data_IF_541142043957
#
_entry.id   IF_541142043957
#
_cell.length_a   1.000
_cell.length_b   1.000
_cell.length_c   1.000
_cell.angle_alpha   90.00
_cell.angle_beta   90.00
_cell.angle_gamma   90.00
#
_symmetry.space_group_name_H-M   'P 1'
#
loop_
_entity.id
_entity.type
_entity.pdbx_description
1 polymer ?
#
# COMPACT_ATOMS: atom_id res chain seq x y z
N UNK A 1 -23.73 -39.44 -21.47
CA UNK A 1 -22.46 -39.39 -21.56
C UNK A 1 -22.40 -37.92 -21.71
N UNK A 2 -21.50 -37.10 -20.29
CA UNK A 2 -21.35 -35.37 -20.49
C UNK A 2 -20.42 -35.29 -21.56
N UNK A 3 -20.04 -34.33 -22.33
CA UNK A 3 -19.21 -33.71 -23.55
C UNK A 3 -18.62 -33.11 -22.36
N UNK A 4 -17.16 -33.17 -22.52
CA UNK A 4 -16.40 -32.63 -22.10
C UNK A 4 -16.28 -31.16 -22.90
N UNK A 5 -16.19 -30.32 -21.92
CA UNK A 5 -15.96 -28.87 -22.58
C UNK A 5 -14.49 -29.13 -22.33
N UNK A 6 -13.96 -28.60 -23.91
CA UNK A 6 -12.99 -28.21 -24.07
C UNK A 6 -12.63 -27.36 -23.91
N UNK A 7 -11.78 -27.18 -22.73
CA UNK A 7 -10.96 -25.32 -22.12
C UNK A 7 -10.26 -24.74 -23.48
N UNK A 8 -10.82 -24.04 -24.07
CA UNK A 8 -10.22 -22.96 -25.56
C UNK A 8 -8.79 -22.66 -24.86
N UNK A 9 -8.06 -22.73 -25.63
CA UNK A 9 -7.17 -22.17 -25.51
C UNK A 9 -6.66 -20.58 -25.44
N UNK A 10 -6.54 -20.22 -23.56
CA UNK A 10 -5.91 -19.44 -22.89
C UNK A 10 -4.66 -18.61 -23.95
N UNK A 11 -5.59 -17.45 -24.27
CA UNK A 11 -4.07 -16.92 -25.17
C UNK A 11 -3.13 -16.35 -24.56
N UNK A 12 -1.93 -16.04 -24.97
CA UNK A 12 -0.82 -15.45 -24.51
C UNK A 12 -0.86 -14.30 -23.75
N UNK A 13 -0.68 -14.45 -22.07
CA UNK A 13 -1.22 -13.43 -21.42
C UNK A 13 -0.19 -12.08 -21.92
N UNK A 14 0.49 -11.87 -22.64
CA UNK A 14 1.79 -10.95 -22.55
C UNK A 14 2.11 -10.87 -24.23
N UNK A 15 1.58 -10.15 -24.72
CA UNK A 15 1.82 -9.28 -26.38
C UNK A 15 3.20 -9.82 -26.37
N UNK A 16 3.76 -10.14 -27.50
CA UNK A 16 5.49 -11.10 -27.80
C UNK A 16 6.12 -10.30 -28.25
N UNK A 17 5.94 -8.57 -28.35
CA UNK A 17 6.56 -7.60 -28.42
C UNK A 17 7.34 -7.30 -27.53
N UNK A 18 6.13 -7.11 -26.26
CA UNK A 18 6.33 -6.93 -24.79
C UNK A 18 7.65 -8.07 -23.66
N UNK A 19 6.95 -9.05 -24.47
CA UNK A 19 7.35 -10.53 -23.87
C UNK A 19 8.98 -10.25 -24.50
N UNK A 20 9.25 -10.28 -25.32
CA UNK A 20 10.96 -10.15 -26.03
C UNK A 20 11.34 -9.70 -25.78
N UNK A 21 11.14 -7.94 -25.25
CA UNK A 21 11.65 -6.64 -24.72
C UNK A 21 12.21 -7.15 -23.23
N UNK A 22 11.17 -7.80 -22.35
CA UNK A 22 11.52 -8.50 -20.97
C UNK A 22 12.36 -9.03 -20.97
N UNK A 23 12.57 -10.14 -22.00
CA UNK A 23 14.13 -11.12 -22.08
C UNK A 23 14.60 -10.68 -22.47
N UNK A 24 14.99 -9.76 -22.99
CA UNK A 24 16.02 -9.45 -23.65
C UNK A 24 16.41 -8.56 -22.57
N UNK A 25 15.98 -7.80 -21.54
CA UNK A 25 16.43 -7.10 -20.40
C UNK A 25 17.33 -7.74 -19.11
N UNK A 26 16.20 -9.09 -19.04
CA UNK A 26 16.88 -10.23 -18.16
C UNK A 26 18.03 -10.96 -18.79
N UNK A 27 18.79 -10.60 -20.00
CA UNK A 27 19.97 -11.09 -20.41
C UNK A 27 20.74 -10.27 -21.00
N UNK A 28 20.30 -8.75 -20.31
CA UNK A 28 21.26 -7.84 -20.58
C UNK A 28 22.56 -7.55 -19.43
N UNK A 29 23.79 -7.52 -19.98
CA UNK A 29 24.83 -7.59 -18.93
C UNK A 29 24.40 -6.30 -18.04
N UNK A 30 24.81 -6.31 -16.50
CA UNK A 30 24.44 -5.70 -15.70
C UNK A 30 22.70 -5.39 -14.65
N UNK A 31 21.89 -5.99 -15.71
CA UNK A 31 20.65 -6.09 -15.23
C UNK A 31 20.68 -7.15 -14.10
N UNK A 32 20.41 -6.52 -12.91
CA UNK A 32 19.87 -7.59 -11.81
C UNK A 32 18.46 -7.33 -11.48
N UNK A 33 17.86 -6.78 -11.77
CA UNK A 33 16.26 -6.60 -11.30
C UNK A 33 15.41 -6.25 -12.68
N UNK A 34 14.41 -6.69 -13.12
CA UNK A 34 13.16 -5.99 -14.05
C UNK A 34 12.01 -6.34 -13.01
N UNK A 35 11.72 -4.87 -13.14
CA UNK A 35 10.44 -4.49 -12.68
C UNK A 35 9.34 -4.02 -13.32
N UNK A 36 8.20 -5.40 -13.03
CA UNK A 36 6.63 -5.31 -14.11
C UNK A 36 5.92 -4.53 -13.10
N UNK A 37 5.10 -3.11 -13.25
CA UNK A 37 3.90 -2.77 -12.73
C UNK A 37 2.84 -2.81 -13.65
N UNK A 38 1.57 -3.61 -12.80
CA UNK A 38 0.09 -4.53 -13.41
C UNK A 38 -0.58 -3.70 -13.85
N UNK A 39 -0.97 -3.05 -14.14
CA UNK A 39 -2.40 -2.41 -14.07
C UNK A 39 -3.79 -2.99 -14.66
N UNK A 40 -4.33 -3.89 -13.44
CA UNK A 40 -5.79 -4.52 -14.02
C UNK A 40 -7.08 -3.54 -14.16
N UNK A 41 -7.55 -3.55 -15.16
CA UNK A 41 -8.97 -2.87 -15.50
C UNK A 41 -8.68 -1.06 -15.02
N UNK A 42 -8.03 -0.50 -15.35
CA UNK A 42 -7.60 0.46 -15.45
C UNK A 42 -7.71 1.33 -13.49
N UNK A 43 -7.76 0.20 -12.97
CA UNK A 43 -7.92 0.75 -11.76
C UNK A 43 -7.24 -0.36 -10.71
N UNK A 44 -6.62 -1.20 -10.95
CA UNK A 44 -5.73 -1.72 -9.66
C UNK A 44 -5.00 -2.47 -10.04
N UNK A 45 -3.52 -2.13 -9.39
CA UNK A 45 -2.43 -2.37 -9.42
C UNK A 45 -1.89 -3.70 -8.26
N UNK A 46 -1.07 -4.26 -9.27
CA UNK A 46 -0.11 -5.33 -8.58
C UNK A 46 1.36 -4.91 -9.21
N UNK A 47 2.36 -6.07 -8.72
CA UNK A 47 3.35 -6.42 -9.85
C UNK A 47 3.84 -7.71 -9.79
N UNK A 48 4.82 -7.83 -10.71
CA UNK A 48 6.12 -8.93 -11.44
C UNK A 48 7.22 -8.31 -10.75
N UNK A 49 8.05 -8.85 -10.17
CA UNK A 49 9.59 -8.72 -10.31
C UNK A 49 10.42 -9.94 -10.53
N UNK A 50 11.49 -9.56 -11.80
CA UNK A 50 12.16 -10.91 -12.26
C UNK A 50 13.68 -10.17 -11.54
N UNK A 51 14.00 -11.34 -10.32
CA UNK A 51 15.31 -11.16 -10.04
C UNK A 51 16.23 -12.43 -10.70
N UNK A 52 17.42 -11.81 -11.22
CA UNK A 52 18.02 -12.15 -12.39
C UNK A 52 19.14 -12.92 -11.73
N UNK A 53 20.07 -12.71 -10.63
CA UNK A 53 20.78 -13.59 -10.08
C UNK A 53 20.89 -14.18 -9.14
N UNK A 54 19.18 -14.62 -8.94
CA UNK A 54 18.30 -14.90 -7.40
C UNK A 54 17.45 -16.26 -8.31
N UNK A 55 17.47 -16.19 -10.13
CA UNK A 55 16.50 -17.00 -10.29
C UNK A 55 15.18 -16.91 -9.82
N UNK A 56 14.69 -15.47 -9.61
CA UNK A 56 13.09 -15.54 -8.92
C UNK A 56 12.90 -14.67 -9.88
N UNK A 57 10.84 -15.38 -9.70
CA UNK A 57 9.89 -14.45 -10.24
C UNK A 57 9.30 -14.16 -9.43
N UNK A 58 9.17 -12.71 -8.69
CA UNK A 58 8.34 -12.39 -7.53
C UNK A 58 6.77 -12.66 -8.07
N UNK A 59 5.99 -12.32 -7.67
CA UNK A 59 4.47 -11.96 -7.96
C UNK A 59 4.01 -11.09 -7.06
N UNK A 60 3.07 -10.06 -6.82
CA UNK A 60 2.61 -9.41 -5.53
C UNK A 60 1.08 -8.79 -6.11
N UNK A 61 0.07 -8.71 -5.19
CA UNK A 61 -0.97 -8.13 -4.96
C UNK A 61 -1.10 -7.84 -3.57
N UNK A 62 -1.36 -6.09 -3.11
CA UNK A 62 -1.92 -5.55 -2.43
C UNK A 62 -2.97 -6.01 -1.50
N UNK A 63 -3.65 -6.35 -2.54
CA UNK A 63 -5.00 -6.79 -2.16
C UNK A 63 -5.44 -8.32 -1.37
N UNK A 64 -4.58 -8.80 -2.25
CA UNK A 64 -4.54 -10.46 -2.08
C UNK A 64 -5.84 -10.65 -2.39
N UNK A 65 -6.47 -10.64 -3.56
CA UNK A 65 -7.48 -10.59 -4.55
C UNK A 65 -7.59 -11.74 -5.05
N UNK A 66 -7.98 -13.00 -4.91
CA UNK A 66 -8.15 -14.20 -5.87
C UNK A 66 -8.10 -14.03 -7.35
N UNK A 67 -8.62 -13.05 -7.93
CA UNK A 67 -8.43 -12.52 -9.62
C UNK A 67 -7.55 -11.99 -9.86
N UNK A 68 -7.00 -11.15 -9.29
CA UNK A 68 -5.92 -10.34 -9.55
C UNK A 68 -4.49 -10.88 -9.03
N UNK A 69 -4.58 -11.57 -8.39
CA UNK A 69 -3.29 -12.56 -7.53
C UNK A 69 -3.08 -13.79 -8.88
N UNK A 70 -4.65 -14.39 -9.25
CA UNK A 70 -4.29 -15.41 -10.19
C UNK A 70 -3.63 -14.80 -11.84
N UNK A 71 -4.32 -13.55 -11.79
CA UNK A 71 -3.55 -12.65 -13.07
C UNK A 71 -1.97 -12.46 -13.27
N UNK A 72 -1.87 -12.10 -12.09
CA UNK A 72 -0.17 -11.71 -11.98
C UNK A 72 0.70 -13.18 -11.88
N UNK A 73 0.09 -14.11 -11.13
CA UNK A 73 0.58 -15.08 -10.66
C UNK A 73 1.04 -16.06 -12.54
N UNK A 74 -0.22 -16.20 -13.19
CA UNK A 74 -0.01 -16.37 -14.84
C UNK A 74 0.64 -15.12 -15.77
N UNK A 75 0.68 -14.39 -15.59
CA UNK A 75 1.82 -13.59 -16.23
C UNK A 75 3.16 -14.21 -16.07
N UNK A 76 3.70 -14.21 -14.56
CA UNK A 76 4.64 -14.98 -13.58
C UNK A 76 5.18 -15.90 -14.28
N UNK A 77 4.14 -16.96 -14.00
CA UNK A 77 4.06 -18.36 -14.89
C UNK A 77 4.62 -18.44 -16.39
N UNK A 78 3.67 -17.58 -17.51
CA UNK A 78 4.07 -17.55 -18.48
C UNK A 78 5.64 -17.32 -18.86
N UNK A 79 6.08 -16.11 -18.14
CA UNK A 79 7.61 -16.14 -18.58
C UNK A 79 8.73 -16.99 -17.78
N UNK A 80 8.23 -17.63 -16.63
CA UNK A 80 8.79 -19.49 -16.92
C UNK A 80 9.23 -19.97 -17.54
N UNK A 81 7.35 -20.43 -17.58
CA UNK A 81 7.51 -21.35 -18.61
C UNK A 81 8.07 -21.19 -20.16
N UNK A 82 8.13 -20.23 -20.55
CA UNK A 82 8.87 -19.03 -22.03
C UNK A 82 9.82 -19.23 -22.50
N UNK A 83 11.11 -18.73 -21.14
CA UNK A 83 12.41 -18.96 -21.16
C UNK A 83 12.84 -18.55 -20.21
N UNK A 84 12.20 -18.82 -19.11
CA UNK A 84 12.77 -18.77 -17.68
C UNK A 84 13.05 -19.80 -16.83
N UNK A 85 12.96 -21.02 -17.60
CA UNK A 85 12.39 -22.18 -17.06
C UNK A 85 13.05 -22.39 -15.41
N UNK A 86 14.84 -22.65 -15.30
CA UNK A 86 15.36 -22.32 -14.25
C UNK A 86 14.67 -21.48 -13.29
N UNK A 87 14.08 -20.35 -13.20
CA UNK A 87 13.19 -19.21 -12.23
C UNK A 87 12.23 -19.61 -11.73
N UNK A 88 12.53 -19.75 -10.22
CA UNK A 88 11.42 -20.13 -9.46
C UNK A 88 10.20 -19.22 -9.55
N UNK A 89 8.83 -19.04 -9.30
CA UNK A 89 7.81 -18.43 -9.21
C UNK A 89 7.08 -18.01 -7.74
N UNK A 90 7.55 -17.22 -6.99
CA UNK A 90 7.19 -16.81 -5.43
C UNK A 90 6.11 -15.58 -5.20
N UNK A 91 4.84 -16.42 -4.94
CA UNK A 91 4.11 -15.21 -4.37
C UNK A 91 4.35 -14.08 -2.85
N UNK A 92 4.75 -13.26 -3.08
CA UNK A 92 4.68 -11.80 -2.47
C UNK A 92 3.40 -12.09 -1.52
N UNK A 93 3.01 -11.96 -0.58
CA UNK A 93 2.02 -11.94 0.82
C UNK A 93 2.09 -10.90 2.27
N UNK A 94 3.02 -10.00 1.77
CA UNK A 94 3.05 -9.14 2.74
C UNK A 94 3.86 -7.83 2.25
N UNK A 95 3.62 -6.57 2.10
CA UNK A 95 2.53 -6.28 3.16
C UNK A 95 1.40 -6.11 2.33
N UNK A 96 -0.16 -6.52 3.42
CA UNK A 96 -1.21 -6.30 2.54
C UNK A 96 -2.11 -4.92 2.57
N UNK A 97 -2.79 -5.04 1.74
CA UNK A 97 -3.74 -3.38 2.11
C UNK A 97 -4.93 -3.58 2.47
N UNK A 98 -5.15 -2.97 3.19
CA UNK A 98 -7.12 -2.85 3.75
C UNK A 98 -7.95 -1.54 3.07
N UNK A 99 -7.39 -1.04 2.58
CA UNK A 99 -8.21 0.66 1.84
C UNK A 99 -8.58 0.07 0.17
N UNK A 100 -9.18 1.09 -0.24
CA UNK A 100 -9.55 0.49 -1.60
C UNK A 100 -8.25 1.62 -2.39
N UNK A 101 -8.29 2.33 -2.48
CA UNK A 101 -7.10 3.12 -3.34
C UNK A 101 -5.57 3.17 -3.13
N UNK A 102 -4.91 2.56 -1.94
CA UNK A 102 -3.25 2.48 -1.81
C UNK A 102 -2.97 1.23 -2.70
N UNK A 103 -3.41 0.75 -3.71
CA UNK A 103 -2.30 -0.35 -4.41
C UNK A 103 -1.25 0.15 -5.66
N UNK A 104 -1.47 1.00 -5.70
CA UNK A 104 -0.38 2.14 -6.06
C UNK A 104 1.31 2.64 -5.38
N UNK A 105 0.52 2.81 -3.60
CA UNK A 105 1.55 3.00 -3.13
C UNK A 105 2.32 1.79 -2.76
N UNK A 106 1.52 0.80 -2.36
CA UNK A 106 1.70 -0.83 -2.05
C UNK A 106 2.62 -0.85 -2.89
N UNK A 107 2.57 -1.25 -4.42
CA UNK A 107 3.06 -1.52 -5.42
C UNK A 107 4.21 -0.50 -5.72
N UNK A 108 4.70 0.80 -5.70
CA UNK A 108 5.60 1.82 -6.00
C UNK A 108 6.41 1.09 -4.76
N UNK A 109 6.33 0.82 -3.79
CA UNK A 109 7.26 0.39 -2.41
C UNK A 109 7.41 -1.01 -2.46
N UNK A 110 7.15 -2.03 -2.83
CA UNK A 110 7.76 -3.30 -3.14
C UNK A 110 8.49 -3.08 -4.26
N UNK A 111 8.39 -1.92 -5.34
CA UNK A 111 9.47 -1.75 -6.38
C UNK A 111 10.63 -1.64 -5.91
N UNK A 112 10.63 -0.55 -5.30
CA UNK A 112 11.80 0.34 -5.02
C UNK A 112 12.58 -0.31 -3.76
N UNK A 113 11.52 -0.87 -2.74
CA UNK A 113 12.47 -2.51 -1.84
C UNK A 113 13.03 -3.14 -2.48
N UNK A 114 12.51 -3.87 -3.78
CA UNK A 114 13.09 -4.89 -4.53
C UNK A 114 14.59 -3.95 -4.64
N UNK A 115 14.54 -3.08 -5.64
CA UNK A 115 15.29 -2.60 -6.35
C UNK A 115 16.20 -1.82 -5.40
N UNK A 116 16.01 -1.45 -4.51
CA UNK A 116 17.15 -0.79 -3.76
C UNK A 116 17.79 -1.76 -2.36
N UNK A 117 17.36 -2.76 -2.99
CA UNK A 117 17.80 -3.89 -1.93
C UNK A 117 17.95 -3.85 -0.32
N UNK A 118 16.77 -2.69 0.05
CA UNK A 118 16.46 -1.97 1.32
C UNK A 118 15.85 -2.63 2.31
N UNK A 119 16.42 -2.15 3.53
CA UNK A 119 15.74 -2.85 4.74
C UNK A 119 14.12 -2.68 4.63
N UNK A 120 12.96 -3.49 5.62
CA UNK A 120 11.74 -3.74 5.71
C UNK A 120 11.14 -2.27 5.62
N UNK A 121 10.35 -1.68 5.01
CA UNK A 121 9.13 -0.39 5.57
C UNK A 121 7.74 -0.51 6.19
N UNK A 122 7.54 0.53 7.22
CA UNK A 122 6.80 0.32 8.13
C UNK A 122 5.45 0.27 6.93
N UNK A 123 4.39 -0.46 6.22
CA UNK A 123 3.32 -0.32 5.51
C UNK A 123 1.94 -0.43 6.35
N UNK A 124 2.06 0.00 7.68
CA UNK A 124 0.82 -0.12 8.20
C UNK A 124 0.31 1.06 8.30
N UNK A 125 -1.26 0.78 7.98
CA UNK A 125 -2.28 2.06 7.74
C UNK A 125 -1.61 3.48 8.64
N UNK A 126 -1.38 3.15 9.67
CA UNK A 126 -0.89 5.17 10.21
C UNK A 126 0.54 5.16 9.29
N UNK A 127 1.10 4.63 8.81
CA UNK A 127 2.46 5.04 7.82
C UNK A 127 2.25 5.38 6.38
N UNK A 128 0.90 4.87 5.77
CA UNK A 128 0.76 5.50 4.56
C UNK A 128 -0.06 6.89 4.00
N UNK A 129 -0.31 7.49 4.89
CA UNK A 129 -0.05 8.77 4.33
C UNK A 129 1.91 9.46 4.15
N UNK A 130 2.41 9.10 4.93
CA UNK A 130 4.04 9.50 5.32
C UNK A 130 4.67 8.67 3.57
N UNK A 131 4.19 7.91 3.15
CA UNK A 131 4.32 6.84 2.59
C UNK A 131 4.11 7.30 1.11
N UNK A 132 2.47 8.02 1.39
CA UNK A 132 2.56 8.89 0.01
C UNK A 132 3.32 9.97 -0.24
N UNK A 133 3.44 11.21 0.57
CA UNK A 133 4.24 12.11 1.03
C UNK A 133 5.92 11.93 0.47
N UNK A 134 6.69 10.43 0.73
CA UNK A 134 7.76 10.33 0.07
C UNK A 134 7.76 9.80 -0.95
N UNK A 135 6.39 9.56 -1.41
CA UNK A 135 6.33 9.20 -3.12
C UNK A 135 6.79 10.52 -4.06
N UNK A 136 5.68 11.31 -3.26
CA UNK A 136 5.09 12.33 -4.07
C UNK A 136 6.66 13.21 -4.07
N UNK A 137 7.05 13.26 -3.29
CA UNK A 137 8.58 13.85 -2.50
C UNK A 137 9.51 13.41 -3.63
N UNK A 138 9.53 12.33 -3.67
CA UNK A 138 10.29 11.40 -4.44
C UNK A 138 10.33 11.77 -6.39
N UNK A 139 8.84 12.13 -6.43
CA UNK A 139 8.75 12.91 -7.61
C UNK A 139 8.97 13.70 -8.03
N UNK A 140 8.83 14.68 -7.15
CA UNK A 140 9.59 16.04 -7.14
C UNK A 140 11.14 16.24 -7.14
N UNK A 141 11.80 15.62 -6.34
CA UNK A 141 13.09 16.14 -6.23
C UNK A 141 14.11 14.83 -6.71
N UNK A 142 13.58 13.96 -6.93
CA UNK A 142 14.42 12.57 -7.77
C UNK A 142 15.27 11.93 -6.23
N UNK A 143 14.86 11.87 -4.90
CA UNK A 143 15.66 11.15 -4.06
C UNK A 143 14.49 11.51 -2.80
N UNK A 144 15.16 9.89 -2.42
CA UNK A 144 13.99 9.16 -1.87
C UNK A 144 14.81 9.65 -0.39
N UNK A 145 13.63 10.29 0.23
CA UNK A 145 14.10 10.53 1.77
C UNK A 145 14.64 9.78 2.85
N UNK A 146 15.35 10.18 3.73
CA UNK A 146 16.45 9.14 4.65
C UNK A 146 15.53 8.44 5.97
N UNK A 147 15.15 7.48 5.83
CA UNK A 147 14.54 6.88 7.20
C UNK A 147 14.78 7.38 8.54
N UNK A 148 13.78 8.05 9.24
CA UNK A 148 14.07 8.28 10.87
C UNK A 148 14.17 7.75 11.21
N UNK A 149 15.32 6.90 11.87
CA UNK A 149 15.53 6.13 12.75
C UNK A 149 14.52 7.00 14.11
N UNK A 150 14.45 6.45 15.18
CA UNK A 150 12.99 6.81 15.97
C UNK A 150 14.42 6.74 17.21
N UNK A 151 15.42 7.90 17.03
CA UNK A 151 15.20 8.67 18.41
C UNK A 151 14.07 10.36 18.29
N UNK A 152 13.09 9.50 18.77
CA UNK A 152 11.84 10.87 19.00
C UNK A 152 12.67 11.54 19.68
N UNK A 153 12.78 12.94 20.23
CA UNK A 153 13.48 13.93 21.24
C UNK A 153 11.71 13.52 22.27
N UNK A 154 12.55 12.65 23.77
CA UNK A 154 11.26 12.90 24.45
C UNK A 154 10.16 14.57 24.50
N UNK A 155 9.10 14.30 23.75
CA UNK A 155 8.48 15.42 24.80
C UNK A 155 8.78 15.07 26.33
N UNK A 156 9.16 15.91 26.63
CA UNK A 156 8.97 16.16 28.36
C UNK A 156 7.43 16.41 28.37
N UNK A 157 6.70 15.52 29.02
CA UNK A 157 5.25 15.60 29.90
C UNK A 157 5.94 17.09 30.23
N UNK A 158 4.91 17.87 29.72
CA UNK A 158 4.80 19.24 31.04
C UNK A 158 4.06 18.68 32.11
N UNK A 159 4.88 18.14 33.31
CA UNK A 159 3.79 18.16 33.90
C UNK A 159 3.16 19.47 34.99
N UNK A 160 2.05 19.66 34.26
CA UNK A 160 1.26 21.64 34.18
C UNK A 160 0.08 20.90 34.78
N UNK A 161 -0.49 19.95 35.23
CA UNK A 161 -1.94 19.46 35.53
C UNK A 161 -2.02 20.19 37.14
N UNK A 162 -2.10 21.36 37.10
CA UNK A 162 -2.86 22.46 38.30
C UNK A 162 -4.19 22.12 38.60
N UNK A 163 -4.19 21.17 39.67
CA UNK A 163 -5.37 20.56 40.00
C UNK A 163 -6.27 21.49 41.13
N UNK A 164 -6.96 22.42 40.65
CA UNK A 164 -7.60 23.06 41.28
C UNK A 164 -7.77 22.33 42.65
N UNK A 165 -7.88 22.92 43.95
CA UNK A 165 -8.40 22.45 44.92
C UNK A 165 -10.37 23.14 44.89
N UNK A 166 -10.79 21.97 45.72
CA UNK A 166 -12.23 21.84 45.83
C UNK A 166 -12.41 23.04 46.55
N UNK A 167 -13.55 23.69 46.57
CA UNK A 167 -14.22 25.07 47.00
C UNK A 167 -14.34 24.30 48.16
N UNK A 168 -13.84 25.70 49.36
CA UNK A 168 -14.69 25.16 50.98
C UNK A 168 -15.64 25.91 50.80
N UNK A 169 -16.75 25.10 51.28
CA UNK A 169 -17.73 25.56 52.10
C UNK A 169 -17.95 26.75 53.24
N UNK A 170 -18.76 27.46 52.26
CA UNK A 170 -18.86 28.84 53.43
C UNK A 170 -20.34 29.27 53.31
N UNK A 171 -20.95 28.36 54.16
CA UNK A 171 -22.40 29.39 54.80
C UNK A 171 -22.33 30.23 54.98
N UNK A 172 -23.41 30.80 54.34
CA UNK A 172 -24.36 32.03 54.73
C UNK A 172 -25.23 32.77 53.51
N UNK A 173 -26.50 32.19 53.47
CA UNK A 173 -27.61 32.08 52.50
C UNK A 173 -28.39 33.75 52.98
N UNK A 174 -29.10 34.23 52.65
CA UNK A 174 -29.68 34.52 51.06
C UNK A 174 -30.14 35.55 50.71
N UNK A 175 -29.91 35.98 49.29
CA UNK A 175 -31.05 37.34 48.99
C UNK A 175 -30.98 36.63 46.97
N UNK A 176 -32.37 37.31 46.98
CA UNK A 176 -33.07 36.80 45.35
C UNK A 176 -32.20 37.90 44.26
N UNK A 177 -32.20 37.18 43.25
CA UNK A 177 -32.66 37.80 41.75
C UNK A 177 -32.85 36.82 40.31
N UNK A 178 -34.14 36.16 40.55
CA UNK A 178 -34.39 35.71 39.31
C UNK A 178 -33.50 35.96 38.01
N UNK A 179 -33.40 34.28 37.44
CA UNK A 179 -33.00 33.92 36.01
C UNK A 179 -33.76 33.87 35.34
N UNK A 180 -33.99 34.17 34.03
CA UNK A 180 -35.34 34.00 33.06
C UNK A 180 -34.33 32.49 32.37
N UNK A 181 -35.50 31.69 32.15
CA UNK A 181 -34.74 30.42 31.00
C UNK A 181 -34.71 30.42 29.31
N UNK A 182 -33.43 30.86 28.64
CA UNK A 182 -33.54 30.57 27.50
C UNK A 182 -33.57 29.23 26.78
N UNK A 183 -35.08 29.78 25.67
CA UNK A 183 -35.79 28.95 25.16
C UNK A 183 -34.89 28.06 23.62
N UNK A 184 -34.96 27.15 23.64
CA UNK A 184 -34.60 26.38 22.30
C UNK A 184 -35.61 26.17 21.48
N UNK A 185 -35.38 27.14 20.38
CA UNK A 185 -36.83 27.01 19.55
C UNK A 185 -36.96 26.00 18.35
N UNK A 186 -37.40 25.28 17.74
CA UNK A 186 -37.58 24.46 16.75
C UNK A 186 -37.97 25.02 15.20
N UNK A 187 -37.19 24.63 14.48
CA UNK A 187 -38.09 25.58 12.98
C UNK A 187 -38.65 23.93 12.31
N UNK A 188 -40.18 23.84 11.98
CA UNK A 188 -40.93 22.94 11.16
C UNK A 188 -40.48 22.21 9.53
N UNK A 189 -40.69 21.27 9.19
CA UNK A 189 -40.67 21.58 8.11
C UNK A 189 -42.68 21.89 7.63
N UNK A 190 -42.17 22.21 6.58
CA UNK A 190 -43.50 22.98 5.40
C UNK A 190 -43.57 22.01 4.02
N UNK A 191 -44.48 21.22 3.99
CA UNK A 191 -45.26 20.67 2.66
C UNK A 191 -44.41 19.83 1.36
#
# INVERSE_FOLDING_TARGET
MKSKKTRGTEGNPVQDRIRERILQQVREPGVDVVLLPLNFHNAHWCCVVIRVEANRIFNYDPLNQASYLQSARAIATFFKISALEEFDVIQQNNPFQFDTFSCGVYVSWMLICDAARGLPLDMSARSLSRRRFELFYYLLAGVLLPKQDKEAPQLQDDEGEEKMPPPQETDQDPAESDLPPTQVAPTQVAQ
#
